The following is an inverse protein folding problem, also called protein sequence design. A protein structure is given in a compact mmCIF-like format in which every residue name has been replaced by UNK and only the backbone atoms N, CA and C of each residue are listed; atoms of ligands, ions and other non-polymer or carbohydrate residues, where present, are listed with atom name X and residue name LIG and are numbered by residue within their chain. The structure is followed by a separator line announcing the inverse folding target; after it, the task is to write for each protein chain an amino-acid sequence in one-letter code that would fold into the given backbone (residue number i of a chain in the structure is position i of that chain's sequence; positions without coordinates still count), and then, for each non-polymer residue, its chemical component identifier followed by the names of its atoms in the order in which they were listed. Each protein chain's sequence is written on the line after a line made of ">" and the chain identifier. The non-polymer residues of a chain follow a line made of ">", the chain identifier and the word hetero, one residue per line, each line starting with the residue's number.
data_IF_275406687742
#
_entry.id   IF_275406687742
#
_cell.length_a   1.000
_cell.length_b   1.000
_cell.length_c   1.000
_cell.angle_alpha   90.00
_cell.angle_beta   90.00
_cell.angle_gamma   90.00
#
_symmetry.space_group_name_H-M   'P 1'
#
loop_
_entity.id
_entity.type
_entity.pdbx_description
1 polymer ?
#
# COMPACT_ATOMS: atom_id res chain seq x y z
N UNK A 1 -9.09 -3.06 -13.28
CA UNK A 1 -9.22 -1.69 -12.65
C UNK A 1 -8.41 -0.73 -13.65
N UNK A 2 -8.76 -0.25 -14.37
CA UNK A 2 -7.95 1.17 -15.24
C UNK A 2 -7.27 1.80 -14.32
N UNK A 3 -8.13 2.14 -13.57
CA UNK A 3 -7.53 3.77 -12.35
C UNK A 3 -6.33 3.61 -11.81
N UNK A 4 -6.17 2.48 -11.29
CA UNK A 4 -4.74 1.84 -10.50
C UNK A 4 -3.79 1.41 -11.73
N UNK A 5 -4.13 1.01 -12.79
CA UNK A 5 -2.88 1.02 -13.75
C UNK A 5 -2.15 2.10 -14.17
N UNK A 6 -3.26 3.45 -14.47
CA UNK A 6 -3.11 4.42 -14.43
C UNK A 6 -1.89 5.23 -13.33
N UNK A 7 -2.60 5.76 -12.07
CA UNK A 7 -2.09 6.15 -10.72
C UNK A 7 -0.20 5.73 -10.65
N UNK A 8 -0.17 4.02 -11.01
CA UNK A 8 0.90 3.30 -10.84
C UNK A 8 1.53 3.43 -12.36
N UNK A 9 1.63 3.81 -13.51
CA UNK A 9 2.28 4.29 -14.62
C UNK A 9 2.71 5.75 -13.89
N UNK A 10 1.56 6.55 -13.86
CA UNK A 10 2.13 8.13 -13.41
C UNK A 10 3.41 8.37 -12.46
N UNK A 11 3.11 7.37 -10.44
CA UNK A 11 3.95 7.44 -10.34
C UNK A 11 5.22 6.66 -10.35
N UNK A 12 5.40 5.57 -11.32
CA UNK A 12 6.92 4.77 -11.96
C UNK A 12 7.42 6.37 -12.27
N UNK A 13 7.08 6.90 -13.63
CA UNK A 13 7.31 8.23 -14.29
C UNK A 13 8.37 9.04 -13.10
N UNK A 14 7.52 9.49 -12.18
CA UNK A 14 7.71 9.98 -11.14
C UNK A 14 9.01 9.67 -10.10
N UNK A 15 8.69 8.56 -9.72
CA UNK A 15 9.79 7.92 -9.11
C UNK A 15 11.04 7.49 -9.76
N UNK A 16 11.00 7.05 -10.81
CA UNK A 16 12.01 7.21 -12.32
C UNK A 16 12.63 8.53 -12.34
N UNK A 17 12.16 9.29 -12.76
CA UNK A 17 12.59 10.63 -13.35
C UNK A 17 13.11 11.13 -12.05
N UNK A 18 12.75 10.93 -10.51
CA UNK A 18 13.79 11.76 -9.38
C UNK A 18 14.74 10.82 -8.95
N UNK A 19 15.06 9.44 -9.32
CA UNK A 19 16.20 8.47 -8.83
C UNK A 19 17.11 9.14 -9.99
N UNK A 20 16.93 9.23 -11.40
CA UNK A 20 17.71 9.84 -12.74
C UNK A 20 18.06 11.28 -12.09
N UNK A 21 17.32 11.85 -11.62
CA UNK A 21 17.72 13.26 -11.62
C UNK A 21 18.78 13.57 -9.94
N UNK A 22 18.67 12.40 -9.30
CA UNK A 22 19.57 12.38 -7.60
C UNK A 22 20.72 11.40 -7.86
N UNK A 23 21.22 10.95 -9.43
CA UNK A 23 22.09 10.00 -9.53
C UNK A 23 22.33 9.11 -9.04
N UNK A 24 20.88 8.79 -8.62
CA UNK A 24 20.58 7.69 -7.70
C UNK A 24 20.91 6.20 -8.51
N UNK A 25 20.79 5.96 -9.93
CA UNK A 25 20.53 4.97 -10.79
C UNK A 25 21.27 5.55 -11.57
N UNK A 26 21.68 4.39 -12.84
CA UNK A 26 21.79 4.90 -14.02
C UNK A 26 21.22 3.90 -14.84
N UNK A 27 20.27 4.28 -16.14
CA UNK A 27 18.97 4.10 -16.64
C UNK A 27 19.36 3.89 -18.18
N UNK A 28 19.87 2.75 -18.45
CA UNK A 28 20.18 2.08 -20.12
C UNK A 28 18.59 1.94 -20.82
N UNK A 29 18.28 1.29 -20.32
CA UNK A 29 16.62 1.31 -20.82
C UNK A 29 15.52 1.76 -19.56
N UNK A 30 14.89 3.20 -20.25
CA UNK A 30 14.12 3.76 -19.46
C UNK A 30 12.88 3.04 -19.48
N UNK A 31 12.28 2.24 -20.83
CA UNK A 31 10.93 1.26 -20.51
C UNK A 31 11.19 0.70 -20.03
N UNK A 32 11.79 -0.11 -19.54
CA UNK A 32 12.43 -1.53 -18.85
C UNK A 32 12.61 -0.88 -17.28
N UNK A 33 12.95 -0.12 -16.88
CA UNK A 33 13.20 0.48 -15.69
C UNK A 33 11.70 1.06 -15.42
N UNK A 34 11.06 1.68 -16.09
CA UNK A 34 9.65 2.07 -15.59
C UNK A 34 8.72 1.18 -15.35
N UNK A 35 8.71 0.50 -16.96
CA UNK A 35 7.87 -1.34 -16.14
C UNK A 35 8.17 -1.94 -15.04
N UNK A 36 9.37 -2.46 -14.72
CA UNK A 36 9.90 -2.60 -13.34
C UNK A 36 9.31 -1.62 -11.60
N UNK A 37 9.67 -0.53 -12.04
CA UNK A 37 9.13 0.54 -10.95
C UNK A 37 7.32 0.49 -10.68
N UNK A 38 6.69 0.39 -12.15
CA UNK A 38 5.42 0.20 -11.89
C UNK A 38 4.72 -1.09 -11.42
N UNK A 39 5.61 -2.20 -11.89
CA UNK A 39 5.35 -3.67 -11.09
C UNK A 39 5.32 -3.25 -9.51
N UNK A 40 6.31 -2.84 -9.36
CA UNK A 40 6.60 -2.77 -7.40
C UNK A 40 5.30 -1.79 -7.20
N UNK A 41 5.18 -1.02 -7.84
CA UNK A 41 3.74 0.06 -7.12
C UNK A 41 2.40 -1.02 -7.00
N UNK A 42 2.38 -1.46 -8.24
CA UNK A 42 0.85 -1.96 -8.63
C UNK A 42 1.10 -3.54 -7.10
N UNK A 43 2.22 -4.12 -7.18
CA UNK A 43 2.57 -5.57 -6.04
C UNK A 43 2.13 -4.62 -4.64
N UNK A 44 2.65 -3.31 -4.28
CA UNK A 44 2.07 -2.73 -3.04
C UNK A 44 0.74 -2.48 -2.77
N UNK A 45 0.47 -1.65 -3.84
CA UNK A 45 -1.43 -1.49 -3.92
C UNK A 45 -2.26 -2.56 -3.77
N UNK A 46 -1.97 -3.54 -4.17
CA UNK A 46 -2.40 -4.87 -4.06
C UNK A 46 -2.51 -5.47 -2.43
N UNK A 47 -1.22 -5.28 -2.14
CA UNK A 47 -0.42 -6.01 -0.58
C UNK A 47 -1.54 -4.79 0.34
N UNK A 48 -1.56 -3.58 -0.06
CA UNK A 48 -2.15 -2.56 0.95
C UNK A 48 -3.68 -3.01 0.85
N UNK A 49 -4.51 -3.07 0.04
CA UNK A 49 -5.77 -4.17 -0.62
C UNK A 49 -6.05 -4.62 0.58
N UNK A 50 -5.47 -5.84 0.23
CA UNK A 50 -5.18 -7.41 1.35
C UNK A 50 -5.07 -6.92 3.27
N UNK A 51 -4.05 -6.06 3.14
CA UNK A 51 -3.96 -6.10 4.59
C UNK A 51 -5.24 -4.53 4.84
N UNK A 52 -5.80 -3.99 4.18
CA UNK A 52 -7.44 -3.33 4.39
C UNK A 52 -8.21 -4.69 4.87
N UNK A 53 -8.37 -5.11 3.67
CA UNK A 53 -9.33 -6.39 3.80
C UNK A 53 -9.26 -7.36 5.39
N UNK A 54 -8.00 -7.81 5.58
CA UNK A 54 -7.28 -8.50 6.75
C UNK A 54 -7.83 -7.49 8.24
N UNK A 55 -7.68 -6.47 7.84
CA UNK A 55 -7.80 -5.38 8.95
C UNK A 55 -9.46 -5.62 9.57
N UNK A 56 -10.35 -5.16 8.37
CA UNK A 56 -11.81 -5.30 8.27
C UNK A 56 -12.20 -6.70 9.08
N UNK A 57 -11.60 -7.95 8.50
CA UNK A 57 -12.25 -9.02 9.15
C UNK A 57 -11.90 -9.20 10.22
N UNK A 58 -10.83 -9.09 10.96
CA UNK A 58 -10.45 -8.92 12.09
C UNK A 58 -11.42 -8.29 13.21
N UNK A 59 -11.68 -7.18 13.27
CA UNK A 59 -12.99 -6.20 13.55
C UNK A 59 -14.49 -7.15 13.34
N UNK A 60 -14.36 -7.51 12.37
CA UNK A 60 -15.39 -8.61 12.30
C UNK A 60 -15.59 -9.59 13.16
N UNK A 61 -14.87 -10.11 12.95
CA UNK A 61 -14.77 -11.12 14.04
C UNK A 61 -14.57 -10.87 15.65
N UNK A 62 -14.02 -9.68 15.93
CA UNK A 62 -14.67 -9.40 17.09
C UNK A 62 -15.07 -8.26 17.50
N UNK A 63 -16.43 -8.27 16.69
CA UNK A 63 -17.39 -7.00 16.90
C UNK A 63 -18.26 -7.12 17.74
N UNK A 64 -18.54 -8.48 18.31
CA UNK A 64 -19.10 -8.74 19.85
C UNK A 64 -18.54 -8.12 21.10
N UNK A 65 -16.89 -8.09 21.22
CA UNK A 65 -16.60 -7.46 21.72
C UNK A 65 -16.15 -6.29 21.95
N UNK A 66 -16.31 -5.61 20.82
CA UNK A 66 -15.96 -4.04 20.33
C UNK A 66 -17.67 -3.74 20.67
N UNK A 67 -18.33 -4.46 20.27
CA UNK A 67 -20.15 -3.52 20.92
C UNK A 67 -20.47 -3.50 22.10
N UNK A 68 -19.39 -4.72 23.41
CA UNK A 68 -19.49 -4.18 24.49
C UNK A 68 -18.54 -3.07 25.19
N UNK A 69 -17.55 -2.61 24.54
CA UNK A 69 -16.70 -1.45 24.68
C UNK A 69 -17.53 -0.71 23.85
N UNK A 70 -17.35 0.92 24.36
CA UNK A 70 -17.75 2.48 23.68
C UNK A 70 -16.91 2.52 22.99
N UNK A 71 -15.57 1.83 22.45
CA UNK A 71 -15.04 1.87 21.16
C UNK A 71 -15.47 2.45 20.11
N UNK A 72 -14.67 3.12 19.58
CA UNK A 72 -15.23 3.80 17.96
C UNK A 72 -14.47 2.72 16.92
N UNK A 73 -15.38 2.51 16.32
CA UNK A 73 -14.60 1.50 15.22
C UNK A 73 -13.97 1.58 14.33
N UNK A 74 -14.05 3.32 13.92
CA UNK A 74 -12.90 3.69 13.40
C UNK A 74 -11.50 3.84 13.62
N UNK A 75 -11.50 3.88 14.58
CA UNK A 75 -10.19 4.19 15.62
C UNK A 75 -9.43 2.65 16.02
N UNK A 76 -10.44 1.88 16.01
CA UNK A 76 -10.07 0.48 16.37
C UNK A 76 -9.30 0.00 14.61
N UNK A 77 -10.07 0.25 14.00
CA UNK A 77 -9.63 -0.05 12.35
C UNK A 77 -8.15 1.00 12.44
N UNK A 78 -7.87 1.67 12.73
CA UNK A 78 -6.85 2.20 12.09
C UNK A 78 -5.54 1.97 12.87
N UNK A 79 -5.93 1.44 14.52
CA UNK A 79 -5.41 0.84 15.15
C UNK A 79 -4.57 -1.01 14.88
N UNK A 80 -5.71 -1.24 14.28
CA UNK A 80 -5.87 -2.67 13.72
C UNK A 80 -4.82 -2.97 12.33
N UNK A 81 -5.34 -1.87 11.40
CA UNK A 81 -4.06 -1.90 10.44
C UNK A 81 -2.91 -1.25 10.64
N UNK A 82 -2.98 -0.38 11.29
CA UNK A 82 -1.30 0.36 11.60
C UNK A 82 -0.39 -1.14 12.48
N UNK A 83 -0.91 -1.87 13.50
CA UNK A 83 -0.29 -3.06 13.85
C UNK A 83 -0.01 -3.76 12.74
N UNK A 84 -1.00 -4.68 11.75
CA UNK A 84 -0.68 -5.34 10.42
C UNK A 84 -0.18 -5.09 9.67
N UNK A 85 0.01 -3.78 9.64
CA UNK A 85 1.26 -3.17 8.71
C UNK A 85 2.89 -2.87 8.76
N UNK A 86 3.00 -2.94 10.56
CA UNK A 86 4.49 -2.47 10.94
C UNK A 86 4.65 -4.73 10.91
N UNK A 87 3.80 -5.41 11.36
CA UNK A 87 3.90 -6.74 11.44
C UNK A 87 4.37 -7.24 10.47
N UNK A 88 4.06 -6.48 8.77
CA UNK A 88 4.00 -7.11 7.60
C UNK A 88 5.37 -6.58 6.83
N UNK A 89 6.03 -5.76 7.55
CA UNK A 89 6.78 -4.95 7.35
C UNK A 89 6.94 -3.76 6.17
N UNK A 90 5.31 -2.89 6.18
CA UNK A 90 4.60 -1.74 5.47
C UNK A 90 5.14 -0.84 6.18
N UNK A 91 5.04 0.24 5.36
CA UNK A 91 5.93 1.44 6.46
C UNK A 91 4.43 2.31 5.65
N UNK A 92 3.54 2.79 6.37
CA UNK A 92 2.50 3.37 6.16
C UNK A 92 2.54 5.04 6.69
#
# INVERSE_FOLDING_TARGET
>A
MPRRDEIADRVAGAVLKRLVQKKQVDVKDEPAARAAVRRVILENLQAEERLDADARKLLLDHAKEIRGSSADYRQLLGKVREKLARDRGFIL
#
